data_IF_400384500223
#
_entry.id   IF_400384500223
#
_cell.length_a   1.000
_cell.length_b   1.000
_cell.length_c   1.000
_cell.angle_alpha   90.00
_cell.angle_beta   90.00
_cell.angle_gamma   90.00
#
_symmetry.space_group_name_H-M   'P 1'
#
loop_
_entity.id
_entity.type
_entity.pdbx_description
1 polymer ?
#
# COMPACT_ATOMS: atom_id res chain seq x y z
N UNK A 1 2.46 44.85 -98.03
CA UNK A 1 1.25 45.23 -97.14
C UNK A 1 1.53 44.92 -95.51
N UNK A 2 1.69 44.93 -94.25
CA UNK A 2 1.67 44.49 -93.08
C UNK A 2 0.78 43.48 -92.55
N UNK A 3 0.82 42.15 -92.47
CA UNK A 3 0.71 41.47 -91.32
C UNK A 3 1.30 41.23 -89.69
N UNK A 4 0.58 42.43 -89.08
CA UNK A 4 1.49 42.18 -87.38
C UNK A 4 1.06 41.53 -87.10
N UNK A 5 2.13 40.27 -86.82
CA UNK A 5 1.67 38.94 -85.68
C UNK A 5 1.60 39.50 -84.27
N UNK A 6 0.82 39.35 -83.26
CA UNK A 6 0.20 39.58 -81.84
C UNK A 6 0.76 38.31 -81.17
N UNK A 7 1.94 38.27 -80.79
CA UNK A 7 2.67 37.83 -79.93
C UNK A 7 1.84 38.30 -78.51
N UNK A 8 1.18 36.85 -77.90
CA UNK A 8 0.87 36.55 -76.60
C UNK A 8 1.60 35.49 -75.98
N UNK A 9 2.56 36.14 -75.15
CA UNK A 9 3.18 35.24 -74.23
C UNK A 9 2.46 34.48 -73.00
N UNK A 10 2.38 33.19 -73.06
CA UNK A 10 2.22 32.59 -71.96
C UNK A 10 2.89 32.88 -70.46
N UNK A 11 2.06 33.61 -69.57
CA UNK A 11 2.58 33.96 -68.46
C UNK A 11 2.79 32.54 -67.44
N UNK A 12 3.93 31.65 -67.28
CA UNK A 12 3.66 31.12 -66.24
C UNK A 12 4.71 31.68 -65.01
N UNK A 13 3.64 31.80 -64.10
CA UNK A 13 4.35 32.21 -62.71
C UNK A 13 5.04 30.88 -62.45
N UNK A 14 6.65 31.61 -62.21
CA UNK A 14 7.32 30.66 -61.30
C UNK A 14 7.49 30.75 -59.82
N UNK A 15 5.95 30.06 -59.17
CA UNK A 15 5.81 30.45 -57.87
C UNK A 15 7.44 29.50 -57.46
N UNK A 16 8.35 30.74 -56.89
CA UNK A 16 9.51 29.86 -55.56
C UNK A 16 9.13 29.26 -54.32
N UNK A 17 9.22 28.02 -54.87
CA UNK A 17 8.84 26.89 -53.73
C UNK A 17 9.72 26.59 -53.02
N UNK A 18 10.80 27.46 -53.16
CA UNK A 18 12.40 27.13 -52.76
C UNK A 18 12.45 27.58 -51.10
N UNK A 19 10.99 28.25 -50.38
CA UNK A 19 11.17 28.76 -48.98
C UNK A 19 10.15 28.62 -48.14
N UNK A 20 9.64 26.87 -48.27
CA UNK A 20 8.76 27.02 -46.99
C UNK A 20 8.75 25.80 -46.88
N UNK A 21 10.33 24.61 -46.78
CA UNK A 21 10.25 23.67 -46.02
C UNK A 21 11.19 23.16 -45.45
N UNK A 22 12.08 24.22 -44.77
CA UNK A 22 13.37 24.56 -43.80
C UNK A 22 12.67 24.44 -42.43
N UNK A 23 11.40 23.92 -41.97
CA UNK A 23 11.42 22.87 -40.62
C UNK A 23 12.75 22.86 -39.97
N UNK A 24 12.94 23.56 -39.16
CA UNK A 24 14.38 23.77 -37.86
C UNK A 24 13.61 22.04 -37.09
N UNK A 25 13.55 20.81 -37.55
CA UNK A 25 13.85 20.05 -36.73
C UNK A 25 15.24 20.01 -36.03
N UNK A 26 14.89 20.61 -34.65
CA UNK A 26 15.54 20.59 -33.19
C UNK A 26 15.53 18.98 -33.04
N UNK A 27 16.71 18.62 -33.41
CA UNK A 27 16.95 16.85 -33.00
C UNK A 27 17.30 16.64 -31.61
N UNK A 28 16.83 16.03 -30.69
CA UNK A 28 17.11 15.39 -28.94
C UNK A 28 18.39 15.34 -29.18
N UNK A 29 18.99 16.06 -28.40
CA UNK A 29 20.84 15.87 -27.86
C UNK A 29 20.59 14.75 -27.28
N UNK A 30 22.01 13.96 -27.26
CA UNK A 30 22.41 13.04 -26.82
C UNK A 30 22.48 12.80 -25.23
N UNK A 31 22.84 14.78 -25.04
CA UNK A 31 23.09 14.92 -23.29
C UNK A 31 21.84 14.85 -23.31
N UNK A 32 20.53 15.64 -23.72
CA UNK A 32 19.35 15.76 -23.24
C UNK A 32 18.32 14.12 -23.06
N UNK A 33 19.19 13.18 -23.36
CA UNK A 33 18.32 11.71 -23.27
C UNK A 33 19.40 11.06 -22.07
N UNK A 34 21.21 11.31 -21.98
CA UNK A 34 21.71 11.01 -20.79
C UNK A 34 21.10 10.73 -19.45
N UNK A 35 21.01 12.66 -19.84
CA UNK A 35 20.85 13.08 -18.26
C UNK A 35 19.40 12.71 -18.03
N UNK A 36 18.80 12.59 -18.50
CA UNK A 36 17.19 11.67 -18.06
C UNK A 36 17.21 10.60 -17.45
N UNK A 37 17.56 9.63 -18.35
CA UNK A 37 18.20 7.96 -18.05
C UNK A 37 19.00 7.95 -16.69
N UNK A 38 19.50 8.91 -16.10
CA UNK A 38 20.33 9.21 -14.98
C UNK A 38 19.71 9.36 -13.80
N UNK A 39 18.41 10.67 -13.96
CA UNK A 39 17.66 10.78 -12.62
C UNK A 39 16.93 10.16 -13.06
N UNK A 40 15.92 9.49 -13.70
CA UNK A 40 15.30 7.78 -13.73
C UNK A 40 16.30 7.33 -12.90
N UNK A 41 17.31 6.52 -13.24
CA UNK A 41 18.06 5.77 -12.65
C UNK A 41 18.28 6.15 -10.98
N UNK A 42 18.44 7.10 -10.43
CA UNK A 42 18.58 7.66 -8.97
C UNK A 42 17.33 7.92 -8.47
N UNK A 43 16.30 8.28 -9.31
CA UNK A 43 14.76 8.12 -9.01
C UNK A 43 14.42 6.24 -8.21
N UNK A 44 14.25 6.04 -9.36
CA UNK A 44 14.03 4.49 -9.26
C UNK A 44 15.03 3.60 -8.00
N UNK A 45 15.91 3.71 -8.06
CA UNK A 45 17.30 3.30 -7.14
C UNK A 45 16.74 4.02 -5.60
N UNK A 46 16.31 5.63 -5.48
CA UNK A 46 16.14 5.48 -3.60
C UNK A 46 14.48 4.84 -3.75
N UNK A 47 13.72 4.80 -4.81
CA UNK A 47 12.26 4.38 -4.59
C UNK A 47 12.74 3.11 -4.19
N UNK A 48 13.28 2.00 -4.33
CA UNK A 48 13.45 0.79 -4.04
C UNK A 48 14.14 0.42 -2.59
N UNK A 49 14.86 1.72 -2.52
CA UNK A 49 15.59 1.26 -0.63
C UNK A 49 14.48 1.65 0.06
N UNK A 50 13.55 2.47 -0.14
CA UNK A 50 12.05 3.12 0.70
C UNK A 50 10.58 2.30 0.81
N UNK A 51 10.84 1.31 -0.06
CA UNK A 51 9.30 0.49 0.13
C UNK A 51 9.01 -0.55 1.37
N UNK A 52 10.54 -1.16 1.63
CA UNK A 52 10.15 -2.31 2.72
C UNK A 52 9.60 -1.88 3.85
N UNK A 53 10.46 -0.78 4.61
CA UNK A 53 9.82 -0.36 5.77
C UNK A 53 8.51 0.44 6.16
N UNK A 54 8.01 1.52 5.44
CA UNK A 54 6.55 1.86 5.18
C UNK A 54 5.98 0.68 4.77
N UNK A 55 6.02 -0.25 4.05
CA UNK A 55 4.81 -1.18 3.80
C UNK A 55 4.89 -2.36 5.25
N UNK A 56 5.66 -2.60 5.60
CA UNK A 56 5.80 -3.20 7.40
C UNK A 56 4.93 -2.64 7.74
N UNK A 57 5.11 -1.23 8.37
CA UNK A 57 4.70 -0.46 9.33
C UNK A 57 2.51 -0.37 8.83
N UNK A 58 2.53 -0.09 7.57
CA UNK A 58 1.62 -0.02 6.75
C UNK A 58 0.60 -1.46 7.74
N UNK A 59 0.94 -2.72 7.02
CA UNK A 59 0.60 -4.31 7.41
C UNK A 59 0.42 -4.13 8.84
N UNK A 60 1.07 -3.73 9.82
CA UNK A 60 1.10 -3.90 11.22
C UNK A 60 -0.04 -3.09 11.39
N UNK A 61 -0.22 -1.79 11.15
CA UNK A 61 -1.19 -0.94 11.39
C UNK A 61 -2.56 -2.11 10.82
N UNK A 62 -2.60 -2.00 9.43
CA UNK A 62 -4.05 -3.09 9.39
C UNK A 62 -3.73 -4.43 9.95
N UNK A 63 -2.75 -5.00 10.32
CA UNK A 63 -3.00 -5.61 11.60
C UNK A 63 -4.04 -5.02 12.80
N UNK A 64 -3.25 -4.49 13.64
CA UNK A 64 -3.76 -4.15 14.85
C UNK A 64 -5.33 -3.29 14.27
N UNK A 65 -6.04 -2.99 13.10
CA UNK A 65 -6.99 -2.05 12.90
C UNK A 65 -7.81 -3.51 12.59
N UNK A 66 -7.68 -4.35 12.12
CA UNK A 66 -8.75 -5.61 12.48
C UNK A 66 -9.17 -5.75 13.67
N UNK A 67 -7.71 -6.40 14.34
CA UNK A 67 -8.21 -6.51 16.08
C UNK A 67 -9.14 -5.64 16.46
N UNK A 68 -9.24 -4.58 16.37
CA UNK A 68 -9.71 -3.47 17.29
C UNK A 68 -11.39 -3.61 16.11
N UNK A 69 -11.44 -3.99 15.48
CA UNK A 69 -12.88 -4.36 14.40
C UNK A 69 -13.14 -5.61 14.60
N UNK A 70 -12.16 -6.59 15.18
CA UNK A 70 -12.59 -7.96 15.34
C UNK A 70 -13.28 -8.25 16.93
N UNK A 71 -12.49 -7.33 18.15
CA UNK A 71 -12.99 -6.58 19.53
C UNK A 71 -14.30 -5.79 19.43
N UNK A 72 -14.71 -4.85 18.09
CA UNK A 72 -15.74 -4.40 17.99
C UNK A 72 -16.94 -5.19 17.86
N UNK A 73 -16.58 -5.90 16.85
CA UNK A 73 -17.66 -7.38 16.13
C UNK A 73 -17.90 -8.17 17.53
N UNK A 74 -17.25 -8.70 18.65
CA UNK A 74 -17.02 -10.06 19.63
C UNK A 74 -18.20 -9.20 20.65
N UNK A 75 -17.66 -7.73 20.92
CA UNK A 75 -18.67 -6.67 21.85
C UNK A 75 -20.57 -6.80 21.48
N UNK A 76 -20.45 -6.39 20.07
CA UNK A 76 -21.99 -6.64 19.25
C UNK A 76 -22.17 -8.09 19.09
N UNK A 77 -21.73 -8.69 18.81
CA UNK A 77 -21.86 -10.22 19.60
C UNK A 77 -22.68 -10.89 20.60
N UNK A 78 -21.53 -10.30 21.75
CA UNK A 78 -22.18 -10.15 23.25
C UNK A 78 -23.28 -9.44 23.36
N UNK A 79 -23.32 -8.34 22.87
CA UNK A 79 -24.66 -7.56 23.43
C UNK A 79 -26.27 -8.60 22.83
N UNK A 80 -26.44 -8.82 21.67
CA UNK A 80 -27.03 -9.59 21.38
C UNK A 80 -26.95 -11.25 21.91
N UNK A 81 -26.76 -11.83 22.05
CA UNK A 81 -26.47 -13.36 22.17
C UNK A 81 -26.17 -13.63 23.68
N UNK A 82 -26.00 -12.39 24.62
CA UNK A 82 -25.20 -12.77 25.71
C UNK A 82 -24.13 -13.68 26.00
N UNK A 83 -23.50 -14.07 24.99
CA UNK A 83 -22.63 -14.85 24.81
C UNK A 83 -21.64 -14.50 23.94
N UNK A 84 -20.09 -14.59 24.32
CA UNK A 84 -18.99 -14.45 23.88
C UNK A 84 -18.58 -15.64 22.61
N UNK A 85 -18.11 -14.81 21.63
CA UNK A 85 -18.22 -15.28 20.25
C UNK A 85 -16.59 -16.50 20.64
N UNK A 86 -16.60 -17.46 20.41
CA UNK A 86 -15.87 -18.13 20.42
C UNK A 86 -14.79 -19.00 19.39
N UNK A 87 -15.75 -18.75 17.94
CA UNK A 87 -14.77 -18.66 16.41
C UNK A 87 -15.10 -17.47 16.03
N UNK A 88 -13.99 -16.90 15.00
CA UNK A 88 -13.78 -15.80 14.34
C UNK A 88 -15.07 -15.94 13.07
N UNK A 89 -15.71 -16.83 12.89
CA UNK A 89 -17.10 -17.24 11.97
C UNK A 89 -18.17 -16.80 12.16
N UNK A 90 -18.14 -16.17 14.06
CA UNK A 90 -19.47 -15.80 14.27
C UNK A 90 -19.39 -14.55 14.22
N UNK A 91 -18.39 -13.79 13.91
CA UNK A 91 -18.04 -12.42 13.60
C UNK A 91 -17.96 -11.79 12.36
N UNK A 92 -18.37 -12.67 11.56
CA UNK A 92 -18.58 -12.23 9.88
C UNK A 92 -19.95 -11.64 9.61
N UNK A 93 -21.06 -11.67 10.51
CA UNK A 93 -22.00 -11.00 10.43
C UNK A 93 -22.27 -9.34 10.94
N UNK A 94 -21.26 -9.36 11.88
CA UNK A 94 -20.85 -7.77 12.10
C UNK A 94 -19.45 -7.17 11.87
N UNK A 95 -18.96 -7.96 10.75
CA UNK A 95 -18.12 -7.55 10.04
C UNK A 95 -18.15 -7.42 8.48
N UNK A 96 -17.77 -5.95 8.45
CA UNK A 96 -17.86 -5.58 6.47
C UNK A 96 -16.64 -7.01 5.66
N UNK A 97 -15.60 -6.58 6.05
CA UNK A 97 -14.88 -7.78 5.79
C UNK A 97 -14.13 -8.67 6.06
N UNK A 98 -14.89 -10.10 5.30
CA UNK A 98 -14.93 -11.04 5.51
C UNK A 98 -13.17 -11.50 5.50
N UNK A 99 -12.61 -12.07 6.45
CA UNK A 99 -11.20 -12.74 6.98
C UNK A 99 -11.39 -13.99 6.79
N UNK A 100 -11.05 -14.64 5.91
CA UNK A 100 -10.76 -15.38 5.10
C UNK A 100 -9.22 -15.98 5.14
N UNK A 101 -8.76 -17.45 5.85
CA UNK A 101 -7.46 -17.81 5.99
C UNK A 101 -6.53 -17.35 7.02
N UNK A 102 -7.67 -17.05 8.03
CA UNK A 102 -6.81 -15.85 9.19
C UNK A 102 -5.80 -16.88 10.30
N UNK A 103 -5.28 -15.75 10.22
CA UNK A 103 -3.67 -16.16 11.11
C UNK A 103 -4.12 -15.56 12.61
N UNK A 104 -6.23 -15.15 12.54
CA UNK A 104 -6.44 -14.56 13.53
C UNK A 104 -7.23 -16.19 14.66
N UNK A 105 -7.33 -16.13 15.22
CA UNK A 105 -8.14 -16.97 16.70
C UNK A 105 -9.02 -16.01 17.91
N UNK A 106 -9.57 -16.61 18.24
CA UNK A 106 -10.55 -16.31 19.63
C UNK A 106 -9.88 -17.47 20.62
N UNK A 107 -9.19 -16.86 21.07
CA UNK A 107 -8.62 -17.64 22.59
C UNK A 107 -8.01 -16.84 24.35
N UNK A 108 -8.47 -17.35 25.14
CA UNK A 108 -9.73 -18.69 25.21
C UNK A 108 -10.52 -17.84 25.28
N UNK A 109 -11.42 -18.82 25.29
CA UNK A 109 -13.10 -18.82 24.98
C UNK A 109 -13.86 -17.24 24.55
N UNK A 110 -12.84 -16.65 23.28
CA UNK A 110 -13.62 -14.85 23.24
C UNK A 110 -12.93 -14.36 23.92
N UNK A 111 -11.81 -14.70 25.19
CA UNK A 111 -11.35 -13.71 25.62
C UNK A 111 -10.51 -12.53 25.00
N UNK A 112 -9.45 -13.12 24.23
CA UNK A 112 -8.51 -12.13 23.47
C UNK A 112 -8.59 -12.88 22.05
N UNK A 113 -8.27 -11.80 21.02
CA UNK A 113 -8.18 -12.03 19.31
C UNK A 113 -6.61 -12.41 19.49
N UNK A 114 -6.11 -13.33 19.42
CA UNK A 114 -4.74 -13.86 18.75
C UNK A 114 -4.98 -13.67 17.40
N UNK A 115 -3.68 -13.18 16.99
CA UNK A 115 -2.85 -13.23 15.78
C UNK A 115 -1.75 -13.88 15.20
N UNK A 116 -1.57 -14.78 14.77
CA UNK A 116 -0.29 -15.55 14.57
C UNK A 116 0.72 -14.52 13.38
N UNK A 117 1.72 -14.29 14.07
CA UNK A 117 2.84 -13.92 13.57
C UNK A 117 3.71 -14.37 12.88
N UNK A 118 4.00 -15.64 13.40
CA UNK A 118 4.96 -16.69 12.40
C UNK A 118 4.88 -16.87 10.66
N UNK A 119 4.09 -16.07 10.63
CA UNK A 119 3.34 -16.06 9.28
C UNK A 119 3.89 -14.85 7.82
N UNK A 120 4.36 -13.81 9.01
CA UNK A 120 4.53 -12.61 8.94
C UNK A 120 5.90 -12.32 8.49
N UNK A 121 6.74 -11.54 7.50
CA UNK A 121 7.89 -10.30 7.66
C UNK A 121 8.49 -10.32 9.10
N UNK A 122 9.60 -10.43 8.94
CA UNK A 122 10.34 -10.00 10.46
C UNK A 122 10.18 -8.38 10.71
N UNK A 123 9.73 -7.57 9.30
CA UNK A 123 9.69 -6.04 10.15
C UNK A 123 8.69 -5.91 10.08
N UNK A 124 7.38 -6.96 10.21
CA UNK A 124 6.32 -6.43 10.11
C UNK A 124 6.17 -6.74 12.25
N UNK A 125 6.90 -7.89 12.50
CA UNK A 125 7.35 -8.57 13.50
C UNK A 125 7.82 -6.90 14.42
N UNK A 126 8.86 -6.53 14.00
CA UNK A 126 9.56 -5.55 14.92
C UNK A 126 8.50 -4.09 15.02
N UNK A 127 7.72 -3.85 14.10
CA UNK A 127 6.27 -2.50 13.66
C UNK A 127 5.63 -3.21 14.94
N UNK A 128 4.78 -4.32 15.33
CA UNK A 128 4.30 -4.32 15.70
C UNK A 128 4.68 -4.04 17.45
N UNK A 129 6.02 -5.01 17.88
CA UNK A 129 6.67 -4.31 18.72
C UNK A 129 6.54 -2.76 19.16
N UNK A 130 7.05 -2.54 18.20
CA UNK A 130 7.20 -0.66 18.60
C UNK A 130 5.57 -0.04 18.61
N UNK A 131 4.90 -0.75 18.00
CA UNK A 131 3.20 -0.53 18.43
C UNK A 131 2.78 -0.44 19.84
N UNK A 132 3.14 -2.05 20.04
CA UNK A 132 2.71 -2.19 21.52
C UNK A 132 3.50 -1.64 22.26
N UNK A 133 4.83 -1.27 22.39
CA UNK A 133 5.42 -0.25 23.18
C UNK A 133 4.98 1.38 23.03
N UNK A 134 4.16 1.41 22.54
CA UNK A 134 3.26 2.61 22.04
C UNK A 134 2.16 2.97 22.64
N UNK A 135 1.98 1.65 23.43
CA UNK A 135 0.31 1.89 23.73
C UNK A 135 -0.52 1.69 23.24
N UNK A 136 -0.41 0.38 22.62
CA UNK A 136 -1.33 -0.85 21.91
C UNK A 136 -1.33 -1.50 22.86
N UNK A 137 -2.57 -1.95 22.95
CA UNK A 137 -2.92 -3.43 23.84
C UNK A 137 -2.48 -4.72 23.03
N UNK A 138 -0.89 -5.05 22.84
CA UNK A 138 -0.95 -6.46 22.24
C UNK A 138 0.05 -6.80 23.08
N UNK A 139 -0.56 -8.18 23.39
CA UNK A 139 0.52 -9.04 24.82
C UNK A 139 1.33 -10.40 23.91
N UNK A 140 2.08 -10.77 24.51
CA UNK A 140 2.69 -11.85 24.56
C UNK A 140 1.83 -13.27 24.37
N UNK A 141 0.81 -13.40 25.37
CA UNK A 141 0.17 -14.36 25.62
C UNK A 141 -0.99 -14.00 26.27
N UNK A 142 -2.57 -14.77 26.33
CA UNK A 142 -3.96 -14.36 26.79
C UNK A 142 -3.45 -14.62 28.13
N UNK A 143 -3.15 -13.58 28.68
CA UNK A 143 -3.09 -13.55 30.98
C UNK A 143 -4.44 -13.30 31.31
N UNK A 144 -4.52 -14.06 32.39
CA UNK A 144 -6.09 -13.81 32.59
C UNK A 144 -5.85 -13.05 33.96
N UNK A 145 -4.71 -11.91 34.36
CA UNK A 145 -4.49 -11.27 35.46
C UNK A 145 -3.95 -10.05 35.23
N UNK A 146 -3.14 -9.10 35.74
CA UNK A 146 -2.62 -7.85 35.60
C UNK A 146 -1.67 -8.05 34.75
N UNK A 147 -1.78 -7.05 33.76
CA UNK A 147 -0.47 -7.07 32.57
C UNK A 147 0.28 -5.86 33.16
N UNK A 148 1.55 -6.41 32.56
CA UNK A 148 2.79 -6.19 33.41
C UNK A 148 3.61 -5.53 32.04
N UNK A 149 4.40 -4.87 32.19
CA UNK A 149 5.46 -4.23 31.00
C UNK A 149 6.37 -5.39 30.30
N UNK A 150 6.75 -6.90 31.04
CA UNK A 150 7.23 -7.99 30.41
C UNK A 150 6.04 -8.80 29.07
N UNK A 151 4.71 -8.27 29.56
CA UNK A 151 3.75 -8.85 28.77
C UNK A 151 3.26 -8.47 27.41
N UNK A 152 3.93 -6.82 27.45
CA UNK A 152 3.63 -6.31 26.21
C UNK A 152 4.65 -7.23 25.28
N UNK A 153 3.63 -7.20 23.47
CA UNK A 153 4.62 -7.97 22.84
C UNK A 153 5.47 -7.33 22.21
N UNK A 154 6.98 -8.35 22.35
CA UNK A 154 7.91 -8.12 21.89
C UNK A 154 8.20 -8.71 20.33
N UNK A 155 9.26 -8.03 19.39
CA UNK A 155 9.65 -9.54 18.28
C UNK A 155 10.30 -10.24 18.53
N UNK A 156 9.58 -11.45 18.02
CA UNK A 156 10.51 -12.76 17.96
C UNK A 156 9.48 -13.71 19.05
N UNK A 157 8.31 -13.06 18.91
CA UNK A 157 6.99 -14.21 19.77
C UNK A 157 5.91 -14.69 18.35
N UNK A 158 5.66 -16.13 18.76
CA UNK A 158 4.85 -16.64 17.45
C UNK A 158 3.33 -16.18 17.48
N UNK A 159 2.83 -14.93 18.51
CA UNK A 159 1.43 -14.39 18.10
C UNK A 159 1.45 -13.50 19.05
N UNK A 160 0.40 -12.17 18.73
CA UNK A 160 0.07 -10.99 19.45
C UNK A 160 -1.80 -11.57 20.20
N UNK A 161 -1.23 -10.87 21.55
CA UNK A 161 -2.35 -11.10 21.81
C UNK A 161 -3.63 -9.98 22.20
N UNK A 162 -4.87 -9.52 21.75
CA UNK A 162 -5.29 -8.53 22.09
C UNK A 162 -6.77 -8.42 22.91
N UNK A 163 -6.78 -8.29 24.17
CA UNK A 163 -7.90 -8.39 25.33
C UNK A 163 -9.79 -7.85 24.68
N UNK A 164 -10.14 -8.84 24.41
CA UNK A 164 -11.75 -8.54 23.89
C UNK A 164 -12.49 -7.99 25.71
N UNK A 165 -12.33 -8.35 26.48
CA UNK A 165 -13.14 -8.74 27.63
C UNK A 165 -12.30 -7.83 28.68
#
# INVERSE_FOLDING_TARGET
>A
MKYRVIRIWMRRGDINLKKMLKRKSKGFTLVELLIVVIIIGILAGMMMLSTGSATAKAEAAKIVANMRNMKSAAVMVYADSNEWPTAIASLDEYIDQKLEGTNYTLEPDGAYIKFDVSKVDDKVQESLGKLASTGVALYTSAKSGDITSSDIYKDGDTGIYMPVK
#
